data_IF_011312961086
#
_entry.id   IF_011312961086
#
_cell.length_a   1.000
_cell.length_b   1.000
_cell.length_c   1.000
_cell.angle_alpha   90.00
_cell.angle_beta   90.00
_cell.angle_gamma   90.00
#
_symmetry.space_group_name_H-M   'P 1'
#
loop_
_entity.id
_entity.type
_entity.pdbx_description
1 polymer ?
#
# COMPACT_ATOMS: atom_id res chain seq x y z
N UNK A 1 95.52 1.47 -18.12
CA UNK A 1 95.19 2.94 -18.22
C UNK A 1 94.05 2.83 -18.16
N UNK A 2 92.96 4.27 -17.45
CA UNK A 2 91.93 4.27 -17.21
C UNK A 2 91.05 3.53 -16.61
N UNK A 3 91.06 3.35 -15.08
CA UNK A 3 89.55 4.99 -14.50
C UNK A 3 88.32 4.18 -14.87
N UNK A 4 87.40 3.64 -13.73
CA UNK A 4 86.63 4.30 -12.78
C UNK A 4 85.32 4.43 -13.87
N UNK A 5 83.56 4.45 -13.43
CA UNK A 5 82.86 4.59 -12.00
C UNK A 5 81.48 3.87 -12.23
N UNK A 6 81.37 3.26 -11.24
CA UNK A 6 79.82 2.55 -10.69
C UNK A 6 78.82 3.45 -11.11
N UNK A 7 77.49 3.08 -11.38
CA UNK A 7 76.30 3.22 -10.89
C UNK A 7 75.09 2.29 -10.98
N UNK A 8 74.84 2.08 -9.81
CA UNK A 8 73.54 0.83 -9.68
C UNK A 8 72.06 1.65 -9.62
N UNK A 9 71.47 0.54 -10.09
CA UNK A 9 69.62 1.20 -9.43
C UNK A 9 69.61 -0.37 -8.95
N UNK A 10 69.15 -0.76 -7.05
CA UNK A 10 68.48 -1.59 -6.99
C UNK A 10 66.66 -1.15 -6.94
N UNK A 11 65.87 -2.48 -7.89
CA UNK A 11 64.84 -2.27 -7.69
C UNK A 11 64.54 -2.27 -6.38
N UNK A 12 63.60 -1.27 -5.41
CA UNK A 12 62.67 -1.40 -4.34
C UNK A 12 61.37 -1.28 -4.86
N UNK A 13 61.06 -2.70 -4.89
CA UNK A 13 59.31 -3.27 -4.46
C UNK A 13 59.01 -2.45 -3.50
N UNK A 14 58.22 -1.43 -3.17
CA UNK A 14 57.15 -0.91 -2.07
C UNK A 14 56.29 -2.09 -1.90
N UNK A 15 55.88 -3.10 -1.56
CA UNK A 15 54.84 -3.58 -1.26
C UNK A 15 53.81 -2.76 -0.09
N UNK A 16 53.48 -1.29 -0.59
CA UNK A 16 52.35 -0.93 0.43
C UNK A 16 50.88 -1.97 0.41
N UNK A 17 51.78 -2.96 1.77
CA UNK A 17 49.75 -2.86 2.33
C UNK A 17 48.73 -2.15 2.88
N UNK A 18 48.04 -1.85 1.83
CA UNK A 18 46.59 -1.38 2.14
C UNK A 18 45.93 -2.58 2.74
N UNK A 19 45.71 -2.24 4.01
CA UNK A 19 44.79 -3.15 4.98
C UNK A 19 43.43 -2.67 4.65
N UNK A 20 43.05 -3.76 3.52
CA UNK A 20 41.09 -3.10 3.66
C UNK A 20 40.69 -3.82 4.68
N UNK A 21 40.29 -2.91 5.24
CA UNK A 21 39.28 -3.20 6.64
C UNK A 21 37.61 -2.94 6.10
N UNK A 22 37.49 -4.24 5.18
CA UNK A 22 36.04 -4.36 4.73
C UNK A 22 35.69 -5.49 6.18
N UNK A 23 34.26 -5.66 5.76
CA UNK A 23 33.70 -6.72 6.76
C UNK A 23 33.84 -7.89 5.77
N UNK A 24 35.00 -8.64 6.26
CA UNK A 24 35.49 -10.44 6.06
C UNK A 24 34.04 -11.55 6.72
N UNK A 25 33.22 -11.80 5.92
CA UNK A 25 32.57 -12.95 6.46
C UNK A 25 33.64 -13.83 6.68
N UNK A 26 33.36 -13.70 8.47
CA UNK A 26 34.13 -15.00 9.27
C UNK A 26 33.01 -16.09 9.42
N UNK A 27 33.40 -16.79 8.25
CA UNK A 27 32.66 -18.02 8.41
C UNK A 27 33.64 -18.71 9.90
N UNK A 28 32.86 -18.68 11.04
CA UNK A 28 33.37 -19.47 11.83
C UNK A 28 32.69 -20.58 11.98
N UNK A 29 33.76 -21.68 12.13
CA UNK A 29 33.10 -23.18 12.44
C UNK A 29 32.09 -23.15 13.12
N UNK A 30 31.22 -23.38 13.23
CA UNK A 30 29.75 -23.78 13.96
C UNK A 30 30.23 -24.81 14.72
N UNK A 31 30.63 -24.86 15.87
CA UNK A 31 30.80 -26.35 16.61
C UNK A 31 29.77 -25.45 17.60
N UNK A 32 28.94 -26.62 17.62
CA UNK A 32 27.38 -26.86 18.94
C UNK A 32 27.26 -25.87 19.56
N UNK A 33 25.87 -25.76 19.81
CA UNK A 33 25.23 -25.36 20.94
C UNK A 33 25.11 -24.14 21.96
N UNK A 34 25.88 -23.03 21.33
CA UNK A 34 26.04 -21.90 21.78
C UNK A 34 24.57 -20.85 21.23
N UNK A 35 23.89 -21.35 22.38
CA UNK A 35 22.44 -20.17 22.76
C UNK A 35 22.39 -19.38 21.77
N UNK A 36 22.03 -19.31 20.62
CA UNK A 36 22.10 -18.31 19.58
C UNK A 36 21.52 -16.53 20.37
N UNK A 37 20.34 -16.68 21.51
CA UNK A 37 19.77 -16.05 22.06
C UNK A 37 20.72 -15.41 23.40
N UNK A 38 22.49 -15.68 23.51
CA UNK A 38 23.04 -15.96 24.59
C UNK A 38 23.54 -13.93 23.56
N UNK A 39 23.91 -14.16 22.22
CA UNK A 39 24.65 -13.43 21.57
C UNK A 39 24.77 -11.54 21.63
N UNK A 40 23.74 -11.22 21.43
CA UNK A 40 23.00 -9.88 21.23
C UNK A 40 21.93 -9.21 22.59
N UNK A 41 22.88 -8.26 23.33
CA UNK A 41 22.53 -7.58 24.56
C UNK A 41 21.25 -6.81 24.14
N UNK A 42 21.19 -6.38 23.22
CA UNK A 42 20.09 -5.66 22.61
C UNK A 42 19.13 -5.78 21.53
N UNK A 43 18.70 -7.34 21.87
CA UNK A 43 17.54 -7.94 21.11
C UNK A 43 16.92 -8.82 22.19
N UNK A 44 17.31 -8.66 23.29
CA UNK A 44 16.30 -9.33 24.85
C UNK A 44 15.55 -8.88 24.85
N UNK A 45 14.10 -9.13 25.44
CA UNK A 45 12.62 -8.15 25.46
C UNK A 45 12.30 -7.28 23.93
N UNK A 46 12.97 -7.40 22.92
CA UNK A 46 12.24 -6.83 21.84
C UNK A 46 11.33 -7.54 21.36
N UNK A 47 10.24 -6.64 20.82
CA UNK A 47 9.23 -7.77 19.72
C UNK A 47 9.80 -8.42 18.42
N UNK A 48 10.93 -8.34 18.22
CA UNK A 48 11.59 -8.96 17.18
C UNK A 48 12.25 -10.02 17.64
N UNK A 49 12.74 -10.52 18.76
CA UNK A 49 13.82 -11.16 19.12
C UNK A 49 13.40 -12.66 18.22
N UNK A 50 12.74 -13.16 18.68
CA UNK A 50 12.27 -14.65 17.97
C UNK A 50 12.60 -14.55 16.52
N UNK A 51 12.25 -13.67 15.45
CA UNK A 51 12.23 -13.25 14.03
C UNK A 51 14.27 -13.13 13.43
N UNK A 52 14.61 -12.22 14.71
CA UNK A 52 16.07 -12.24 14.58
C UNK A 52 16.82 -13.32 14.58
N UNK A 53 16.33 -14.27 15.99
CA UNK A 53 17.06 -15.51 16.33
C UNK A 53 17.18 -16.48 15.13
N UNK A 54 15.76 -16.43 14.08
CA UNK A 54 15.67 -17.19 13.13
C UNK A 54 16.61 -16.94 12.20
N UNK A 55 16.50 -15.86 11.86
CA UNK A 55 17.01 -15.23 10.53
C UNK A 55 18.62 -15.13 10.38
N UNK A 56 19.30 -15.34 11.67
CA UNK A 56 20.53 -15.57 12.24
C UNK A 56 20.73 -17.18 12.08
N UNK A 57 19.82 -18.31 12.12
CA UNK A 57 20.00 -19.66 12.42
C UNK A 57 19.90 -19.88 10.92
N UNK A 58 19.14 -18.94 9.89
CA UNK A 58 18.94 -19.15 8.58
C UNK A 58 20.14 -18.56 8.19
N UNK A 59 21.38 -18.00 8.88
CA UNK A 59 22.45 -17.68 7.89
C UNK A 59 22.15 -16.05 6.94
N UNK A 60 20.98 -15.41 7.14
CA UNK A 60 21.07 -14.95 6.01
C UNK A 60 21.45 -12.87 6.62
N UNK A 61 21.28 -12.72 7.96
CA UNK A 61 21.74 -12.07 8.55
C UNK A 61 22.56 -12.17 9.51
N UNK A 62 23.72 -11.01 10.41
CA UNK A 62 24.36 -11.11 11.39
C UNK A 62 24.25 -9.81 11.91
N UNK A 63 24.68 -9.89 13.48
CA UNK A 63 25.28 -8.92 14.38
C UNK A 63 26.54 -8.02 13.80
N UNK A 64 26.86 -7.15 15.00
CA UNK A 64 28.05 -6.32 14.71
C UNK A 64 29.17 -7.00 15.74
N UNK A 65 30.06 -7.10 15.53
CA UNK A 65 31.42 -7.22 16.24
C UNK A 65 31.78 -6.89 17.32
N UNK A 66 30.78 -6.02 17.76
CA UNK A 66 30.63 -5.46 19.36
C UNK A 66 29.36 -6.15 20.02
N UNK A 67 28.75 -7.32 19.76
CA UNK A 67 28.23 -7.98 20.56
C UNK A 67 26.96 -7.18 20.14
N UNK A 68 26.53 -6.40 19.27
CA UNK A 68 24.96 -5.76 18.90
C UNK A 68 24.06 -6.18 17.79
N UNK A 69 22.57 -6.54 17.80
CA UNK A 69 22.44 -6.55 16.53
C UNK A 69 21.88 -5.51 15.89
N UNK A 70 21.45 -4.56 16.44
CA UNK A 70 20.91 -2.99 15.88
C UNK A 70 19.75 -3.43 15.76
N UNK A 71 18.68 -3.42 16.31
CA UNK A 71 17.46 -4.31 15.59
C UNK A 71 16.71 -2.58 15.21
N UNK A 72 16.74 -1.60 15.85
CA UNK A 72 16.18 -0.33 15.80
C UNK A 72 16.93 0.34 14.63
N UNK A 73 17.99 0.07 13.78
CA UNK A 73 18.48 0.81 13.18
C UNK A 73 17.75 0.78 12.04
N UNK A 74 17.63 2.17 11.14
CA UNK A 74 17.55 1.98 9.65
C UNK A 74 18.63 1.19 8.49
N UNK A 75 17.52 0.36 8.16
CA UNK A 75 18.12 -0.09 6.66
C UNK A 75 18.26 0.76 5.61
N UNK A 76 19.43 0.46 4.93
CA UNK A 76 19.66 1.09 3.59
C UNK A 76 18.92 0.57 2.45
N UNK A 77 18.64 0.77 1.43
CA UNK A 77 18.52 -0.16 0.11
C UNK A 77 19.78 -1.18 -0.16
N UNK A 78 20.45 -1.41 0.19
CA UNK A 78 21.49 -2.02 -0.26
C UNK A 78 21.27 -2.99 0.65
N UNK A 79 21.34 -2.99 2.19
CA UNK A 79 20.78 -3.96 2.82
C UNK A 79 19.81 -4.72 3.01
N UNK A 80 18.72 -3.99 2.74
CA UNK A 80 17.48 -4.79 2.45
C UNK A 80 17.49 -5.82 1.04
N UNK A 81 17.98 -5.51 0.13
CA UNK A 81 18.36 -5.92 -1.28
C UNK A 81 19.21 -7.49 -0.23
N UNK A 82 20.39 -7.22 -0.31
CA UNK A 82 21.29 -8.24 0.65
C UNK A 82 20.61 -9.38 1.75
N UNK A 83 19.96 -8.85 2.62
CA UNK A 83 19.19 -9.97 3.68
C UNK A 83 18.11 -10.49 2.55
N UNK A 84 17.30 -10.12 1.68
CA UNK A 84 16.33 -10.38 0.71
C UNK A 84 16.76 -11.85 0.28
N UNK A 85 17.77 -11.15 -1.01
CA UNK A 85 18.62 -12.05 -1.56
C UNK A 85 19.42 -13.79 -0.74
N UNK A 86 19.84 -13.13 0.19
CA UNK A 86 20.37 -14.44 1.02
C UNK A 86 19.72 -15.10 1.82
N UNK A 87 18.58 -14.59 1.86
CA UNK A 87 16.83 -15.21 2.86
C UNK A 87 16.43 -16.59 1.75
N UNK A 88 16.39 -15.88 0.77
CA UNK A 88 15.99 -16.77 -0.80
C UNK A 88 17.36 -18.04 -0.88
N UNK A 89 18.11 -17.53 -0.54
CA UNK A 89 19.31 -18.02 -1.15
C UNK A 89 19.62 -18.50 -2.35
N UNK A 90 19.59 -17.39 -3.24
CA UNK A 90 19.67 -16.92 -4.75
C UNK A 90 21.38 -16.93 -5.00
N UNK A 91 21.59 -17.46 -5.83
CA UNK A 91 23.48 -17.19 -6.49
C UNK A 91 23.76 -16.10 -6.33
N UNK A 92 25.07 -15.74 -5.72
CA UNK A 92 25.33 -14.52 -5.53
C UNK A 92 26.91 -14.81 -6.80
N UNK A 93 26.64 -14.26 -7.91
CA UNK A 93 27.65 -14.12 -8.28
C UNK A 93 28.87 -13.26 -8.17
N UNK A 94 30.27 -13.58 -8.27
CA UNK A 94 31.45 -12.52 -7.53
C UNK A 94 31.41 -11.23 -9.46
N UNK A 95 31.52 -10.12 -8.47
CA UNK A 95 31.52 -8.92 -9.74
C UNK A 95 32.16 -7.85 -8.84
N UNK A 96 32.83 -7.08 -9.24
CA UNK A 96 33.64 -5.77 -8.99
C UNK A 96 32.92 -4.74 -8.81
N UNK A 97 33.33 -3.79 -7.72
CA UNK A 97 32.29 -2.77 -7.50
C UNK A 97 32.10 -2.86 -5.55
N UNK A 98 30.81 -1.73 -5.67
CA UNK A 98 30.41 -1.68 -4.55
C UNK A 98 30.59 -3.29 -3.79
N UNK A 99 30.68 -3.13 -2.32
CA UNK A 99 29.93 -4.47 -1.59
C UNK A 99 28.95 -5.79 -1.92
N UNK A 100 27.74 -4.12 -1.73
CA UNK A 100 26.02 -4.93 -2.77
C UNK A 100 26.08 -4.97 -4.00
N UNK A 101 27.02 -4.57 -5.31
CA UNK A 101 26.48 -4.71 -6.54
C UNK A 101 26.26 -6.24 -7.14
N UNK A 102 26.93 -7.26 -6.31
CA UNK A 102 26.66 -8.41 -6.65
C UNK A 102 25.10 -8.96 -6.46
N UNK A 103 24.77 -8.56 -5.09
CA UNK A 103 23.36 -8.67 -4.43
C UNK A 103 22.31 -7.77 -5.55
N UNK A 104 22.86 -7.34 -5.85
CA UNK A 104 21.63 -6.00 -6.76
C UNK A 104 21.75 -6.64 -7.72
N UNK A 105 22.79 -7.46 -8.72
CA UNK A 105 22.40 -8.74 -10.05
C UNK A 105 21.56 -9.18 -9.65
N UNK A 106 22.06 -10.29 -8.63
CA UNK A 106 21.18 -11.42 -8.01
C UNK A 106 19.54 -11.51 -7.86
N UNK A 107 19.49 -10.11 -7.25
CA UNK A 107 18.13 -10.10 -7.44
C UNK A 107 17.49 -8.83 -8.84
N UNK A 108 18.10 -8.49 -9.50
CA UNK A 108 17.55 -8.21 -10.89
C UNK A 108 17.35 -9.49 -11.92
N UNK A 109 18.33 -10.37 -11.99
CA UNK A 109 18.16 -12.48 -12.12
C UNK A 109 17.36 -12.53 -11.87
N UNK A 110 16.68 -12.74 -10.33
CA UNK A 110 15.44 -13.01 -10.17
C UNK A 110 14.12 -12.17 -10.00
N UNK A 111 14.61 -10.97 -10.86
CA UNK A 111 13.05 -9.85 -10.68
C UNK A 111 12.61 -9.35 -9.71
N UNK A 112 13.61 -9.90 -8.32
CA UNK A 112 13.29 -8.93 -7.35
C UNK A 112 13.60 -7.61 -7.48
N UNK A 113 14.64 -7.02 -8.19
CA UNK A 113 14.08 -5.85 -8.24
C UNK A 113 14.87 -5.42 -10.17
N UNK A 114 13.82 -4.13 -10.22
CA UNK A 114 14.20 -3.34 -11.46
C UNK A 114 14.31 -2.09 -11.51
N UNK A 115 15.66 -1.73 -12.30
CA UNK A 115 16.15 -0.43 -12.57
C UNK A 115 14.92 0.11 -12.86
N UNK A 116 15.41 1.23 -12.04
CA UNK A 116 14.23 2.86 -11.65
C UNK A 116 13.60 2.57 -10.29
N UNK A 117 12.99 1.27 -9.94
CA UNK A 117 12.11 1.09 -8.75
C UNK A 117 12.29 2.22 -7.34
N UNK A 118 13.98 2.43 -7.54
CA UNK A 118 14.62 3.09 -6.72
C UNK A 118 14.75 4.20 -7.07
N UNK A 119 14.64 5.62 -6.51
CA UNK A 119 14.99 6.75 -7.09
C UNK A 119 16.51 7.03 -7.12
N UNK A 120 16.88 7.56 -8.48
CA UNK A 120 19.11 7.88 -8.91
C UNK A 120 18.93 6.60 -8.37
N UNK A 121 18.71 5.15 -8.18
CA UNK A 121 19.54 4.18 -7.93
C UNK A 121 20.60 4.17 -6.88
N UNK A 122 20.27 5.17 -5.89
CA UNK A 122 21.11 5.99 -5.15
C UNK A 122 20.98 4.41 -3.54
N UNK A 123 21.67 2.72 -3.60
CA UNK A 123 21.72 2.04 -2.93
C UNK A 123 21.97 2.31 -1.37
N UNK A 124 22.17 3.45 -0.80
CA UNK A 124 22.69 3.83 0.37
C UNK A 124 21.20 4.52 1.31
N UNK A 125 20.62 4.87 0.47
CA UNK A 125 19.79 6.13 1.19
C UNK A 125 18.89 4.76 1.73
N UNK A 126 18.12 5.56 3.05
CA UNK A 126 17.07 4.65 3.84
C UNK A 126 16.11 3.98 3.08
N UNK A 127 15.78 2.81 3.37
CA UNK A 127 14.74 1.87 2.28
C UNK A 127 13.48 2.01 3.00
N UNK A 128 12.08 2.62 1.91
CA UNK A 128 10.91 2.80 2.27
C UNK A 128 10.21 1.76 2.62
N UNK A 129 9.06 2.18 3.49
CA UNK A 129 8.01 0.70 3.27
C UNK A 129 7.24 0.50 1.96
N UNK A 130 7.18 1.77 1.47
CA UNK A 130 6.82 1.17 -0.28
C UNK A 130 7.96 0.56 -1.30
N UNK A 131 9.23 1.02 -0.40
CA UNK A 131 10.36 -0.06 -1.54
C UNK A 131 10.21 -1.07 -0.93
N UNK A 132 10.43 -1.20 0.55
CA UNK A 132 10.73 -2.37 0.62
C UNK A 132 9.08 -3.45 0.33
N UNK A 133 8.25 -2.91 0.45
CA UNK A 133 6.83 -3.85 -0.70
C UNK A 133 7.31 -4.31 -2.05
N UNK A 134 7.66 -3.25 -2.51
CA UNK A 134 8.14 -3.44 -4.08
C UNK A 134 8.63 -4.88 -4.00
N UNK A 135 10.34 -4.70 -3.22
CA UNK A 135 10.93 -5.88 -3.07
C UNK A 135 10.02 -7.14 -2.18
N UNK A 136 9.68 -7.19 -1.45
CA UNK A 136 8.54 -8.08 -0.87
C UNK A 136 7.80 -8.91 -1.34
N UNK A 137 6.83 -7.94 -2.35
CA UNK A 137 6.20 -8.49 -3.80
C UNK A 137 6.61 -9.45 -4.53
N UNK A 138 8.17 -9.36 -5.01
CA UNK A 138 8.44 -9.89 -6.05
C UNK A 138 8.95 -10.88 -5.22
N UNK A 139 9.86 -10.92 -4.21
CA UNK A 139 10.10 -11.85 -3.73
C UNK A 139 9.22 -13.01 -3.59
N UNK A 140 8.13 -13.36 -3.17
CA UNK A 140 7.19 -14.10 -3.12
C UNK A 140 6.31 -14.70 -4.62
N UNK A 141 6.98 -13.60 -5.38
CA UNK A 141 6.18 -14.35 -6.73
C UNK A 141 5.50 -13.33 -7.90
N UNK A 142 4.69 -12.26 -7.17
CA UNK A 142 4.09 -11.27 -8.13
C UNK A 142 4.97 -10.09 -8.94
N UNK A 143 5.17 -10.23 -10.06
CA UNK A 143 6.22 -9.19 -11.17
C UNK A 143 5.53 -8.48 -11.78
N UNK A 144 4.40 -8.32 -12.24
CA UNK A 144 3.45 -7.77 -12.62
C UNK A 144 2.53 -6.93 -11.83
N UNK A 145 2.60 -5.60 -11.70
CA UNK A 145 2.22 -4.97 -10.65
C UNK A 145 2.30 -3.29 -10.88
N UNK A 146 1.12 -3.00 -10.94
CA UNK A 146 0.50 -1.75 -11.08
C UNK A 146 1.08 -0.46 -10.24
N UNK A 147 1.64 0.79 -10.30
CA UNK A 147 2.30 1.77 -9.54
C UNK A 147 1.15 1.89 -8.30
N UNK A 148 2.14 2.14 -7.38
CA UNK A 148 1.75 1.94 -5.66
C UNK A 148 0.53 0.52 -5.32
N UNK A 149 0.52 -0.15 -6.43
CA UNK A 149 0.08 -1.71 -5.99
C UNK A 149 0.39 -2.14 -4.60
N UNK A 150 1.52 -2.07 -5.19
CA UNK A 150 2.54 -2.52 -3.98
C UNK A 150 2.04 -3.01 -2.41
N UNK A 151 2.08 -1.73 -1.97
CA UNK A 151 1.84 -1.47 -0.63
C UNK A 151 0.27 -2.56 -0.10
N UNK A 152 -0.55 -2.56 -1.29
CA UNK A 152 -2.03 -3.44 -1.58
C UNK A 152 -1.71 -4.47 -1.22
N UNK A 153 -0.79 -5.45 -2.23
CA UNK A 153 -0.47 -6.94 -2.52
C UNK A 153 0.45 -7.12 -1.21
N UNK A 154 1.24 -6.35 -0.65
CA UNK A 154 1.79 -6.28 0.57
C UNK A 154 1.32 -6.68 1.54
N UNK A 155 0.23 -5.80 2.28
CA UNK A 155 -0.91 -6.05 3.49
C UNK A 155 -2.20 -6.28 2.99
N UNK A 156 -2.63 -6.81 1.85
CA UNK A 156 -3.65 -7.94 1.69
C UNK A 156 -3.05 -9.51 1.65
N UNK A 157 -1.62 -9.49 1.46
CA UNK A 157 -0.96 -10.90 1.84
C UNK A 157 -0.59 -10.76 3.55
N UNK A 158 -0.65 -10.27 3.92
CA UNK A 158 0.04 -10.09 5.16
C UNK A 158 1.10 -9.37 5.76
N UNK A 159 2.14 -9.51 4.23
CA UNK A 159 3.50 -9.33 4.48
C UNK A 159 3.67 -8.40 4.93
N UNK A 160 3.19 -6.91 5.52
CA UNK A 160 3.50 -5.88 5.84
C UNK A 160 1.94 -5.57 6.55
N UNK A 161 2.35 -4.62 7.87
CA UNK A 161 0.87 -4.01 8.38
C UNK A 161 0.58 -2.92 8.51
N UNK A 162 0.03 -1.95 8.76
CA UNK A 162 -0.48 -0.50 9.43
C UNK A 162 1.03 -0.27 10.74
N UNK A 163 1.49 0.76 10.33
CA UNK A 163 1.59 1.50 11.60
C UNK A 163 0.81 1.75 12.89
N UNK A 164 -0.08 1.95 12.38
CA UNK A 164 -1.38 2.07 13.29
C UNK A 164 -2.76 2.09 12.24
N UNK A 165 -3.78 2.10 13.31
CA UNK A 165 -5.13 1.63 12.97
C UNK A 165 -5.44 2.97 11.09
N UNK A 166 -5.39 2.05 9.87
CA UNK A 166 -5.71 3.24 9.13
C UNK A 166 -4.29 3.65 8.37
N UNK A 167 -3.35 3.53 8.67
CA UNK A 167 -1.82 4.13 8.69
C UNK A 167 -1.05 2.72 8.16
N UNK A 168 -0.50 3.45 6.76
CA UNK A 168 0.81 2.08 6.60
C UNK A 168 1.95 3.19 5.86
N UNK A 169 2.19 4.48 6.17
CA UNK A 169 3.32 5.02 6.30
C UNK A 169 4.15 4.60 4.88
N UNK A 170 4.20 4.81 3.61
CA UNK A 170 4.79 4.34 2.65
C UNK A 170 5.79 4.95 2.20
N UNK A 171 6.10 6.22 2.68
CA UNK A 171 7.71 6.93 2.53
C UNK A 171 8.32 6.55 4.15
N UNK A 172 7.71 6.24 5.18
CA UNK A 172 8.01 5.63 6.41
C UNK A 172 9.54 5.03 6.27
N UNK A 173 10.50 5.46 7.05
CA UNK A 173 11.98 4.59 6.79
C UNK A 173 11.62 2.96 7.49
N UNK A 174 12.59 1.73 6.95
CA UNK A 174 12.50 0.61 7.80
C UNK A 174 13.70 0.15 8.53
N UNK A 175 13.25 0.18 10.15
CA UNK A 175 14.44 -0.40 10.91
C UNK A 175 14.89 -2.06 10.37
N UNK A 176 15.82 -2.56 10.89
CA UNK A 176 16.66 -4.06 10.28
C UNK A 176 15.35 -4.85 11.04
N UNK A 177 15.02 -4.67 12.35
CA UNK A 177 13.82 -5.73 12.77
C UNK A 177 12.66 -5.72 11.65
N UNK A 178 12.25 -4.35 11.42
CA UNK A 178 11.12 -4.84 10.66
C UNK A 178 11.12 -5.28 8.95
N UNK A 179 12.35 -4.99 8.61
CA UNK A 179 13.22 -5.72 7.42
C UNK A 179 13.31 -7.18 7.12
N UNK A 180 13.34 -7.92 8.81
CA UNK A 180 13.47 -9.13 9.07
C UNK A 180 12.01 -9.55 8.85
N UNK A 181 11.27 -9.49 9.60
CA UNK A 181 9.61 -9.41 9.93
C UNK A 181 9.30 -9.85 8.66
N UNK A 182 8.99 -8.70 7.55
CA UNK A 182 9.19 -8.69 6.71
C UNK A 182 9.65 -9.76 5.56
N UNK A 183 10.75 -9.99 5.42
CA UNK A 183 11.09 -11.31 4.94
C UNK A 183 11.04 -12.58 5.69
N UNK A 184 11.25 -13.05 6.78
CA UNK A 184 10.09 -14.13 7.20
C UNK A 184 8.94 -13.96 6.97
N UNK A 185 7.90 -13.43 6.80
CA UNK A 185 6.45 -13.08 5.99
C UNK A 185 6.73 -13.87 4.51
N UNK A 186 7.43 -13.42 3.79
CA UNK A 186 7.70 -13.75 2.70
C UNK A 186 8.01 -14.93 2.74
N UNK A 187 9.00 -15.46 3.12
CA UNK A 187 9.58 -17.00 2.94
C UNK A 187 8.20 -17.61 3.33
N UNK A 188 7.59 -17.41 5.03
CA UNK A 188 6.34 -18.30 5.55
C UNK A 188 5.64 -18.06 4.33
N UNK A 189 5.09 -17.20 3.19
CA UNK A 189 4.01 -17.42 2.10
C UNK A 189 4.95 -18.53 0.61
N UNK A 190 6.36 -18.39 0.66
CA UNK A 190 6.39 -19.32 0.08
C UNK A 190 6.62 -20.76 0.50
N UNK A 191 6.55 -21.06 1.50
CA UNK A 191 5.99 -22.17 2.27
C UNK A 191 4.84 -22.73 2.36
N UNK A 192 3.85 -22.01 1.59
CA UNK A 192 2.58 -22.05 1.38
C UNK A 192 1.29 -21.86 2.46
N UNK A 193 2.07 -21.04 3.30
CA UNK A 193 1.30 -20.59 4.80
C UNK A 193 0.46 -19.08 4.21
N UNK A 194 -1.25 -19.45 4.74
CA UNK A 194 -1.33 -18.22 4.50
C UNK A 194 -1.33 -17.11 5.51
N UNK A 195 -1.04 -16.22 5.34
CA UNK A 195 -0.78 -15.00 6.83
C UNK A 195 -2.05 -14.28 7.32
N UNK A 196 -2.44 -14.06 7.97
CA UNK A 196 -3.63 -13.37 8.70
C UNK A 196 -3.13 -11.69 7.95
N UNK A 197 -3.98 -10.82 7.38
CA UNK A 197 -3.68 -9.19 7.27
C UNK A 197 -4.38 -8.20 8.23
N UNK A 198 -3.72 -7.08 8.29
CA UNK A 198 -4.42 -6.31 8.67
C UNK A 198 -5.36 -5.32 7.89
N UNK A 199 -6.31 -5.34 8.12
CA UNK A 199 -8.12 -4.92 7.19
C UNK A 199 -7.59 -3.60 7.46
N UNK A 200 -7.40 -2.67 8.51
CA UNK A 200 -7.37 -1.62 8.18
C UNK A 200 -6.39 -0.93 7.43
N UNK A 201 -4.75 -1.64 7.26
CA UNK A 201 -4.06 -1.16 6.66
C UNK A 201 -4.10 -1.59 5.35
N UNK A 202 -5.11 -2.91 5.47
CA UNK A 202 -5.56 -3.23 3.55
C UNK A 202 -6.15 -2.31 3.03
N UNK A 203 -7.41 -1.54 3.53
CA UNK A 203 -8.51 -1.07 3.08
C UNK A 203 -7.32 0.74 2.79
N UNK A 204 -6.82 0.62 3.16
CA UNK A 204 -5.22 2.43 3.55
C UNK A 204 -4.52 2.08 2.26
N UNK A 205 -4.18 0.84 2.31
CA UNK A 205 -3.08 1.03 0.77
C UNK A 205 -4.15 0.36 -0.07
N UNK A 206 -5.42 0.32 -0.18
CA UNK A 206 -6.25 0.47 -1.39
C UNK A 206 -6.81 1.68 -1.68
N UNK A 207 -6.59 2.38 -0.32
CA UNK A 207 -6.97 3.83 -0.62
C UNK A 207 -5.74 5.13 -1.46
N UNK A 208 -4.90 4.06 -1.19
CA UNK A 208 -3.18 4.91 -1.57
C UNK A 208 -3.18 4.62 -3.22
N UNK A 209 -3.58 3.58 -3.52
CA UNK A 209 -3.27 3.00 -4.56
C UNK A 209 -4.71 3.41 -5.58
N UNK A 210 -5.63 3.23 -5.43
CA UNK A 210 -7.29 3.50 -6.19
C UNK A 210 -7.74 4.59 -5.69
N UNK A 211 -7.24 5.25 -4.90
CA UNK A 211 -8.06 6.53 -4.43
C UNK A 211 -9.43 6.14 -4.22
N UNK A 212 -9.67 5.02 -3.37
CA UNK A 212 -10.86 3.93 -3.32
C UNK A 212 -10.58 3.21 -2.27
N UNK A 213 -11.59 2.73 -1.33
CA UNK A 213 -10.99 1.22 -0.35
C UNK A 213 -12.29 0.24 -0.80
N UNK A 214 -13.30 0.99 -1.69
CA UNK A 214 -14.81 0.30 -2.00
C UNK A 214 -14.22 -1.56 -1.78
N UNK A 215 -13.24 -2.02 -2.46
CA UNK A 215 -13.20 -3.56 -3.25
C UNK A 215 -12.91 -4.34 -1.62
N UNK A 216 -12.15 -3.65 -0.91
CA UNK A 216 -11.65 -4.36 0.90
C UNK A 216 -12.49 -4.29 1.08
N UNK A 217 -13.26 -3.08 1.74
CA UNK A 217 -14.63 -3.16 3.09
C UNK A 217 -15.97 -3.36 2.50
N UNK A 218 -16.44 -3.13 1.33
CA UNK A 218 -17.55 -3.48 0.82
C UNK A 218 -17.91 -4.90 -0.31
N UNK A 219 -16.98 -5.55 -0.08
CA UNK A 219 -17.81 -7.12 -0.79
C UNK A 219 -18.79 -7.21 -0.61
N UNK A 220 -19.02 -7.41 0.73
CA UNK A 220 -20.36 -7.52 1.34
C UNK A 220 -21.53 -6.43 0.89
N UNK A 221 -21.27 -5.48 0.11
CA UNK A 221 -22.61 -4.49 -0.16
C UNK A 221 -22.65 -4.61 -1.62
N UNK A 222 -22.06 -4.94 -2.48
CA UNK A 222 -21.68 -5.38 -3.72
C UNK A 222 -22.11 -6.78 -3.87
N UNK A 223 -22.01 -7.83 -3.42
CA UNK A 223 -22.12 -9.37 -3.38
C UNK A 223 -23.29 -9.80 -2.72
N UNK A 224 -24.46 -8.92 -2.08
CA UNK A 224 -25.11 -9.56 -1.31
C UNK A 224 -25.97 -10.98 -2.01
N UNK A 225 -27.05 -11.57 -1.01
CA UNK A 225 -27.54 -12.90 -1.67
C UNK A 225 -27.38 -13.16 -2.78
N UNK A 226 -28.29 -11.86 -3.46
CA UNK A 226 -28.45 -12.36 -5.06
C UNK A 226 -26.81 -12.21 -5.68
N UNK A 227 -26.11 -11.41 -5.78
CA UNK A 227 -24.94 -10.64 -6.04
C UNK A 227 -23.96 -12.01 -5.89
N UNK A 228 -24.02 -13.23 -5.23
CA UNK A 228 -23.15 -13.62 -4.68
C UNK A 228 -22.70 -14.61 -6.33
N UNK A 229 -23.20 -14.45 -7.60
CA UNK A 229 -22.76 -14.26 -8.70
C UNK A 229 -21.61 -13.28 -8.73
N UNK A 230 -19.89 -13.66 -8.68
CA UNK A 230 -19.06 -12.33 -8.88
C UNK A 230 -19.14 -11.80 -9.88
N UNK A 231 -20.22 -11.93 -11.12
CA UNK A 231 -19.94 -11.29 -12.24
C UNK A 231 -20.98 -9.92 -11.72
N UNK A 232 -21.97 -9.99 -10.94
CA UNK A 232 -22.82 -8.84 -10.66
C UNK A 232 -22.26 -7.93 -9.62
N UNK A 233 -21.00 -8.03 -8.96
CA UNK A 233 -19.95 -7.29 -8.52
C UNK A 233 -19.43 -6.32 -9.44
N UNK A 234 -19.01 -5.45 -9.01
CA UNK A 234 -18.27 -4.28 -9.40
C UNK A 234 -16.34 -4.07 -9.38
N UNK A 235 -16.02 -4.45 -10.27
CA UNK A 235 -14.59 -4.49 -10.32
C UNK A 235 -13.53 -4.16 -11.77
N UNK A 236 -14.38 -3.06 -12.12
CA UNK A 236 -13.52 -2.46 -12.93
C UNK A 236 -13.44 -0.61 -12.85
N UNK A 237 -12.71 -0.91 -11.60
CA UNK A 237 -12.62 0.40 -11.50
C UNK A 237 -10.79 1.02 -11.86
N UNK A 238 -10.86 2.10 -12.12
CA UNK A 238 -9.51 2.56 -12.87
C UNK A 238 -9.07 3.75 -12.73
N UNK A 239 -8.49 4.42 -12.23
CA UNK A 239 -7.71 5.58 -11.80
C UNK A 239 -7.91 6.88 -13.24
N UNK A 240 -7.65 5.97 -14.37
CA UNK A 240 -8.34 6.88 -15.85
C UNK A 240 -9.26 7.43 -15.65
N UNK A 241 -10.58 6.32 -15.25
CA UNK A 241 -11.36 7.06 -14.85
C UNK A 241 -12.19 8.01 -14.15
N UNK A 242 -10.87 8.62 -13.00
CA UNK A 242 -11.47 9.44 -12.43
C UNK A 242 -11.19 10.94 -12.54
N UNK A 243 -11.44 11.42 -13.65
CA UNK A 243 -11.66 12.58 -14.33
C UNK A 243 -12.78 12.12 -15.20
N UNK A 244 -13.61 13.44 -15.10
CA UNK A 244 -14.80 13.52 -16.04
C UNK A 244 -14.60 14.84 -16.49
N UNK A 245 -14.82 14.77 -18.31
CA UNK A 245 -14.46 16.26 -18.76
C UNK A 245 -15.06 16.78 -19.71
N UNK A 246 -15.69 17.70 -19.97
CA UNK A 246 -16.18 18.26 -21.59
C UNK A 246 -14.88 17.95 -22.57
N UNK A 247 -15.48 17.44 -23.89
CA UNK A 247 -14.72 17.55 -25.31
C UNK A 247 -14.05 18.64 -25.46
N UNK A 248 -14.39 19.92 -25.48
CA UNK A 248 -14.42 20.69 -25.74
C UNK A 248 -13.68 21.56 -24.38
N UNK A 249 -12.84 20.61 -23.52
CA UNK A 249 -12.97 21.71 -22.32
C UNK A 249 -13.55 22.88 -21.25
N UNK A 250 -14.60 22.73 -21.62
CA UNK A 250 -15.48 23.58 -21.01
C UNK A 250 -15.89 23.35 -19.63
N UNK A 251 -15.67 22.17 -18.89
CA UNK A 251 -15.60 21.73 -17.65
C UNK A 251 -15.04 20.42 -17.66
N UNK A 252 -13.86 20.33 -16.37
CA UNK A 252 -13.17 19.64 -16.09
C UNK A 252 -13.38 19.13 -14.65
N UNK A 253 -13.97 17.44 -14.18
CA UNK A 253 -14.34 16.99 -12.83
C UNK A 253 -13.53 16.22 -12.58
N UNK A 254 -12.77 16.08 -11.37
CA UNK A 254 -12.17 14.83 -10.91
C UNK A 254 -12.33 14.52 -9.46
N UNK A 255 -12.14 13.52 -8.99
CA UNK A 255 -12.50 12.47 -8.22
C UNK A 255 -11.47 12.36 -7.80
N UNK A 256 -10.77 12.90 -6.23
CA UNK A 256 -9.99 12.55 -5.29
C UNK A 256 -9.63 11.46 -4.45
N UNK A 257 -10.68 11.25 -4.23
CA UNK A 257 -11.11 10.05 -3.55
C UNK A 257 -12.59 9.55 -3.39
N UNK A 258 -12.77 8.22 -3.21
CA UNK A 258 -14.41 7.33 -3.02
C UNK A 258 -13.87 6.95 -1.49
N UNK A 259 -14.20 7.32 -0.63
CA UNK A 259 -13.95 6.48 0.91
C UNK A 259 -15.10 5.48 1.48
N UNK A 260 -15.43 4.38 1.40
CA UNK A 260 -16.18 3.64 2.15
C UNK A 260 -15.78 3.52 3.49
N UNK A 261 -16.60 3.58 4.38
CA UNK A 261 -16.71 3.65 5.91
C UNK A 261 -17.77 2.70 6.54
N UNK A 262 -17.74 1.66 6.98
CA UNK A 262 -18.19 0.80 8.11
C UNK A 262 -18.57 1.76 9.47
N UNK A 263 -19.85 1.45 8.49
CA UNK A 263 -20.89 2.54 10.06
C UNK A 263 -20.69 1.38 11.45
N UNK A 264 -21.09 0.01 11.09
CA UNK A 264 -21.29 -0.89 12.14
C UNK A 264 -19.66 -1.38 12.53
N UNK A 265 -18.50 -0.65 12.15
CA UNK A 265 -17.51 -1.19 12.75
C UNK A 265 -16.79 0.30 13.65
N UNK A 266 -17.37 0.30 14.90
CA UNK A 266 -16.91 1.15 15.48
C UNK A 266 -14.88 1.97 15.28
N UNK A 267 -14.32 0.64 15.18
CA UNK A 267 -12.66 0.83 15.01
C UNK A 267 -12.18 1.46 13.86
N UNK A 268 -13.61 1.35 12.68
CA UNK A 268 -13.06 1.89 11.26
C UNK A 268 -12.15 3.06 11.27
N UNK A 269 -11.13 3.16 11.01
CA UNK A 269 -10.49 4.60 10.84
C UNK A 269 -10.98 6.01 10.20
N UNK A 270 -11.45 5.41 9.17
CA UNK A 270 -12.07 6.53 8.61
C UNK A 270 -13.47 7.19 9.00
N UNK A 271 -13.83 6.58 10.01
CA UNK A 271 -14.69 7.26 10.79
C UNK A 271 -14.76 8.91 11.55
N UNK A 272 -13.63 8.88 11.63
CA UNK A 272 -12.92 10.70 12.01
C UNK A 272 -13.25 11.41 11.20
N UNK A 273 -14.07 11.18 9.77
CA UNK A 273 -14.33 11.89 8.67
C UNK A 273 -15.90 12.27 9.02
N UNK A 274 -16.73 11.61 9.71
CA UNK A 274 -17.70 12.03 9.77
C UNK A 274 -18.03 13.39 10.96
N UNK A 275 -19.00 14.01 10.65
CA UNK A 275 -19.40 14.69 11.50
C UNK A 275 -20.21 13.70 13.05
N UNK A 276 -20.40 14.59 13.62
CA UNK A 276 -21.38 14.09 14.89
C UNK A 276 -22.44 13.51 14.61
N UNK A 277 -23.03 12.83 15.36
CA UNK A 277 -24.44 12.31 15.01
C UNK A 277 -25.48 12.59 15.07
N UNK A 278 -25.65 13.81 15.90
CA UNK A 278 -26.99 14.66 15.73
C UNK A 278 -26.21 15.83 14.46
N UNK A 279 -25.49 15.79 13.34
CA UNK A 279 -25.27 16.64 12.71
C UNK A 279 -24.99 16.06 11.24
N UNK A 280 -25.42 14.48 11.11
CA UNK A 280 -25.21 13.92 10.17
C UNK A 280 -26.33 12.92 9.88
N UNK A 281 -26.71 13.48 8.69
CA UNK A 281 -28.36 12.72 7.80
C UNK A 281 -28.07 12.20 6.79
N UNK A 282 -29.22 11.30 6.43
CA UNK A 282 -29.47 10.38 5.13
C UNK A 282 -30.72 11.20 4.58
N UNK A 283 -30.29 11.66 3.33
CA UNK A 283 -31.71 12.24 2.43
C UNK A 283 -33.05 11.01 1.63
N UNK A 284 -34.18 11.40 2.16
CA UNK A 284 -35.21 10.79 0.99
C UNK A 284 -36.00 11.74 0.72
N UNK A 285 -36.27 11.90 -0.59
CA UNK A 285 -37.21 13.05 -1.13
C UNK A 285 -36.73 14.35 -0.65
N UNK A 286 -35.21 15.02 -0.63
CA UNK A 286 -35.05 16.14 -0.18
C UNK A 286 -35.65 16.22 1.64
N UNK A 287 -35.81 15.16 2.11
CA UNK A 287 -36.30 15.52 3.76
C UNK A 287 -34.81 14.42 4.54
N UNK A 288 -34.20 15.55 5.43
CA UNK A 288 -33.55 14.73 6.80
C UNK A 288 -33.89 13.88 7.14
N UNK A 289 -33.10 12.69 7.43
CA UNK A 289 -32.97 11.65 8.09
C UNK A 289 -32.21 11.13 9.48
N UNK A 290 -32.28 11.21 10.81
CA UNK A 290 -31.36 10.32 11.20
C UNK A 290 -30.76 9.16 11.42
N UNK A 291 -29.69 9.25 11.58
CA UNK A 291 -28.81 7.72 11.68
C UNK A 291 -29.27 6.80 13.11
N UNK A 292 -29.54 5.91 12.82
CA UNK A 292 -29.81 4.64 14.24
C UNK A 292 -28.11 4.11 14.44
N UNK A 293 -27.68 3.56 15.30
CA UNK A 293 -26.97 2.29 15.72
C UNK A 293 -27.52 1.26 15.08
N UNK A 294 -28.45 0.72 14.86
CA UNK A 294 -29.11 -0.07 14.26
C UNK A 294 -28.82 -0.77 12.51
N UNK A 295 -28.74 0.68 12.33
CA UNK A 295 -28.24 0.48 10.65
C UNK A 295 -27.26 -0.12 10.53
N UNK A 296 -27.66 -0.74 9.67
CA UNK A 296 -26.75 -1.76 8.99
C UNK A 296 -26.01 -1.03 7.61
N UNK A 297 -25.29 -0.61 7.48
CA UNK A 297 -24.98 0.30 6.03
C UNK A 297 -23.28 0.39 5.96
N UNK A 298 -22.91 0.88 4.85
CA UNK A 298 -21.65 1.67 5.16
C UNK A 298 -22.09 3.37 3.89
N UNK A 299 -21.36 4.29 4.96
CA UNK A 299 -21.10 5.49 4.32
C UNK A 299 -19.85 5.54 2.93
N UNK A 300 -20.70 5.57 1.89
CA UNK A 300 -19.72 6.26 0.96
C UNK A 300 -19.43 8.22 0.90
N UNK A 301 -18.44 8.26 1.13
CA UNK A 301 -17.63 9.75 0.52
C UNK A 301 -17.16 9.84 -0.66
N UNK A 302 -17.28 10.81 -0.84
CA UNK A 302 -17.05 11.08 -2.54
C UNK A 302 -16.12 12.68 -2.07
N UNK A 303 -15.01 12.82 -2.31
CA UNK A 303 -14.16 14.00 -2.38
C UNK A 303 -13.79 14.19 -3.92
N UNK A 304 -14.27 15.37 -4.36
CA UNK A 304 -14.17 15.37 -5.75
C UNK A 304 -14.35 16.81 -6.08
N UNK A 305 -13.66 17.63 -7.52
CA UNK A 305 -13.67 18.77 -7.44
C UNK A 305 -14.06 19.16 -8.83
N UNK A 306 -14.45 19.95 -8.97
CA UNK A 306 -15.06 20.83 -10.50
C UNK A 306 -14.76 22.21 -10.94
N UNK A 307 -13.85 22.31 -12.31
CA UNK A 307 -13.26 23.41 -13.12
C UNK A 307 -14.39 23.79 -13.90
N UNK A 308 -14.99 24.75 -14.08
CA UNK A 308 -15.91 24.95 -14.86
C UNK A 308 -15.38 26.55 -15.75
N UNK A 309 -14.83 26.68 -16.73
CA UNK A 309 -14.23 27.21 -17.78
C UNK A 309 -15.23 27.99 -18.78
N UNK A 310 -16.33 27.43 -19.01
CA UNK A 310 -17.64 27.98 -19.62
C UNK A 310 -19.04 27.89 -18.93
N UNK A 311 -19.67 28.70 -19.06
CA UNK A 311 -21.19 28.68 -18.57
C UNK A 311 -21.25 28.51 -16.69
N UNK A 312 -19.93 29.13 -15.90
CA UNK A 312 -20.11 28.80 -14.92
C UNK A 312 -21.91 28.63 -14.18
N UNK A 313 -22.60 29.79 -14.87
CA UNK A 313 -24.02 30.10 -14.43
C UNK A 313 -24.85 28.70 -14.37
N UNK A 314 -24.56 27.93 -15.39
CA UNK A 314 -24.41 25.91 -15.60
C UNK A 314 -24.25 25.09 -14.58
N UNK A 315 -23.15 25.40 -13.51
CA UNK A 315 -22.41 24.49 -13.13
C UNK A 315 -22.80 24.62 -11.48
N UNK A 316 -23.54 25.32 -10.36
CA UNK A 316 -23.29 26.00 -9.09
C UNK A 316 -22.69 25.03 -8.57
N UNK A 317 -22.40 24.06 -8.71
CA UNK A 317 -21.24 23.20 -7.41
C UNK A 317 -19.75 23.64 -7.86
N UNK A 318 -19.10 23.45 -7.05
CA UNK A 318 -17.17 22.81 -7.40
C UNK A 318 -16.80 21.38 -7.02
N UNK A 319 -18.02 20.64 -6.97
CA UNK A 319 -17.99 19.35 -7.20
C UNK A 319 -18.92 18.25 -7.97
N UNK A 320 -18.63 17.06 -7.94
CA UNK A 320 -19.17 15.98 -8.34
C UNK A 320 -20.54 15.71 -8.19
N UNK A 321 -21.25 14.38 -8.78
CA UNK A 321 -22.15 14.00 -7.52
C UNK A 321 -22.02 12.46 -8.04
N UNK A 322 -22.31 11.78 -6.82
CA UNK A 322 -22.00 10.16 -6.58
C UNK A 322 -23.45 9.58 -6.83
N UNK A 323 -23.45 8.76 -7.64
CA UNK A 323 -24.84 7.71 -8.56
C UNK A 323 -24.08 6.34 -8.44
N UNK A 324 -25.28 5.52 -7.61
CA UNK A 324 -25.20 3.91 -7.98
C UNK A 324 -26.55 3.44 -8.30
N UNK A 325 -26.33 3.04 -9.64
CA UNK A 325 -27.30 2.62 -10.47
C UNK A 325 -27.35 1.16 -10.49
N UNK A 326 -28.73 0.64 -11.03
CA UNK A 326 -29.00 -0.75 -11.09
C UNK A 326 -29.88 -1.45 -10.29
N UNK A 327 -30.54 -0.57 -8.99
CA UNK A 327 -30.83 -1.19 -8.06
C UNK A 327 -32.40 -1.45 -8.68
N UNK A 328 -33.38 -2.66 -8.27
CA UNK A 328 -34.05 -3.12 -8.72
C UNK A 328 -35.43 -3.37 -7.77
N UNK A 329 -35.33 -3.00 -6.51
CA UNK A 329 -36.41 -2.65 -5.66
C UNK A 329 -36.92 -1.09 -5.16
N UNK A 330 -38.35 -1.21 -4.63
CA UNK A 330 -38.44 -0.43 -3.96
C UNK A 330 -38.23 0.67 -3.24
N UNK A 331 -38.07 2.19 -3.32
CA UNK A 331 -37.59 2.77 -2.37
C UNK A 331 -38.43 3.06 -1.40
N UNK A 332 -37.72 3.09 -0.48
CA UNK A 332 -38.21 3.38 1.02
C UNK A 332 -37.84 4.70 1.72
N UNK A 333 -38.73 5.04 2.16
CA UNK A 333 -38.91 6.45 2.91
C UNK A 333 -38.19 6.43 4.36
N UNK A 334 -38.59 5.19 4.91
CA UNK A 334 -38.15 4.72 6.53
C UNK A 334 -37.08 3.88 7.20
N UNK A 335 -36.56 3.21 5.81
CA UNK A 335 -35.40 2.02 6.42
C UNK A 335 -34.25 3.21 4.69
N UNK A 336 -33.19 2.16 5.15
CA UNK A 336 -31.96 2.87 4.00
C UNK A 336 -32.24 1.39 3.31
N UNK A 337 -32.37 1.36 2.39
CA UNK A 337 -33.18 0.07 1.43
C UNK A 337 -32.38 0.37 -0.07
N UNK A 338 -31.77 1.37 -0.54
CA UNK A 338 -31.10 1.74 -1.76
C UNK A 338 -29.84 2.29 -1.45
N UNK A 339 -29.32 3.26 -2.27
CA UNK A 339 -28.03 3.97 -1.95
C UNK A 339 -28.78 5.58 -2.19
N UNK A 340 -28.56 6.08 -0.48
CA UNK A 340 -29.59 7.56 -0.69
C UNK A 340 -28.36 8.70 -0.19
N UNK A 341 -28.13 9.50 -0.74
CA UNK A 341 -27.50 11.02 -0.66
C UNK A 341 -27.57 11.28 1.26
N UNK A 342 -26.35 11.62 1.25
CA UNK A 342 -25.92 12.17 2.71
C UNK A 342 -25.89 13.16 3.01
N UNK A 343 -26.23 13.82 3.99
CA UNK A 343 -25.81 15.40 4.59
C UNK A 343 -25.12 15.56 5.72
N UNK A 344 -24.28 16.65 5.67
CA UNK A 344 -23.97 17.11 7.31
C UNK A 344 -24.34 18.61 7.36
N UNK A 345 -25.00 18.66 8.47
CA UNK A 345 -25.06 19.89 9.05
C UNK A 345 -23.98 20.71 9.61
N UNK A 346 -23.16 19.89 9.77
CA UNK A 346 -21.80 20.84 10.49
C UNK A 346 -21.16 21.54 9.43
N UNK A 347 -21.10 23.11 9.70
CA UNK A 347 -20.23 23.70 8.64
C UNK A 347 -18.56 23.83 8.66
N UNK A 348 -18.22 22.98 9.63
CA UNK A 348 -16.74 22.68 9.99
C UNK A 348 -16.37 20.94 8.74
N UNK A 349 -17.59 20.47 8.20
CA UNK A 349 -17.26 18.93 8.08
C UNK A 349 -18.35 18.76 6.88
N UNK A 350 -17.87 19.81 6.20
CA UNK A 350 -19.01 19.26 4.64
C UNK A 350 -18.46 18.04 3.68
N UNK A 351 -19.28 17.24 3.79
CA UNK A 351 -19.00 16.05 3.08
C UNK A 351 -20.11 15.70 2.51
N UNK A 352 -19.77 14.86 1.50
CA UNK A 352 -20.99 14.41 0.14
C UNK A 352 -20.24 13.02 -0.15
N UNK A 353 -21.85 12.45 -1.00
CA UNK A 353 -21.47 10.73 -1.03
C UNK A 353 -23.02 10.49 -0.94
N UNK A 354 -23.16 8.53 -0.12
CA UNK A 354 -23.98 8.25 -0.19
C UNK A 354 -24.14 7.34 0.44
N UNK A 355 -25.29 6.67 1.05
CA UNK A 355 -24.95 5.79 2.79
C UNK A 355 -25.99 4.76 1.45
N UNK A 356 -24.98 3.43 2.22
CA UNK A 356 -25.23 2.05 1.18
C UNK A 356 -25.80 1.33 2.00
N UNK A 357 -27.10 0.54 1.98
CA UNK A 357 -27.01 -0.58 3.39
C UNK A 357 -26.19 -1.94 2.73
N UNK A 358 -26.17 -3.03 3.65
CA UNK A 358 -25.42 -3.87 3.49
C UNK A 358 -26.55 -5.02 3.45
N UNK A 359 -27.73 -4.90 4.16
CA UNK A 359 -28.67 -6.41 3.99
C UNK A 359 -29.29 -6.63 2.87
N UNK A 360 -29.79 -5.15 2.35
CA UNK A 360 -31.68 -4.67 1.73
C UNK A 360 -31.12 -4.35 0.44
N UNK A 361 -29.91 -4.54 -0.19
CA UNK A 361 -29.75 -4.38 -1.51
C UNK A 361 -30.23 -5.07 -2.26
N UNK A 362 -30.49 -4.51 -3.71
CA UNK A 362 -30.62 -6.01 -4.70
C UNK A 362 -30.63 -4.87 -6.13
N UNK A 363 -29.53 -5.68 -6.99
CA UNK A 363 -29.28 -5.10 -8.33
C UNK A 363 -29.67 -6.27 -9.32
N UNK A 364 -30.15 -5.93 -10.63
CA UNK A 364 -30.57 -6.59 -11.70
C UNK A 364 -29.86 -7.15 -12.12
N UNK A 365 -28.36 -7.03 -11.54
CA UNK A 365 -27.12 -7.28 -12.42
C UNK A 365 -25.89 -5.94 -13.29
N UNK A 366 -26.94 -5.04 -13.72
CA UNK A 366 -26.24 -3.94 -14.05
C UNK A 366 -25.85 -2.60 -13.29
N UNK A 367 -25.35 -2.93 -11.98
CA UNK A 367 -24.63 -2.20 -11.34
C UNK A 367 -23.41 -1.67 -12.01
N UNK A 368 -23.96 -0.16 -11.65
CA UNK A 368 -22.70 0.83 -11.84
C UNK A 368 -22.62 2.03 -10.84
N UNK A 369 -21.67 2.48 -10.24
CA UNK A 369 -20.89 3.33 -10.21
C UNK A 369 -20.81 4.68 -10.80
N UNK A 370 -20.87 5.89 -10.66
CA UNK A 370 -21.13 6.54 -11.69
C UNK A 370 -20.62 8.39 -11.06
N UNK A 371 -19.80 8.89 -11.64
CA UNK A 371 -20.01 10.06 -11.17
C UNK A 371 -20.28 10.92 -12.36
N UNK A 372 -20.84 12.02 -11.75
CA UNK A 372 -21.50 13.44 -13.02
C UNK A 372 -21.02 14.41 -12.27
N UNK A 373 -21.31 15.87 -13.32
CA UNK A 373 -21.46 16.72 -13.50
C UNK A 373 -22.64 17.37 -12.70
N UNK A 374 -22.91 18.29 -11.69
CA UNK A 374 -24.69 19.10 -11.09
C UNK A 374 -24.74 19.93 -11.94
N UNK A 375 -25.66 19.67 -12.72
CA UNK A 375 -26.51 21.30 -14.01
C UNK A 375 -27.41 21.67 -13.34
N UNK A 376 -27.75 22.71 -13.92
CA UNK A 376 -28.99 23.22 -13.59
C UNK A 376 -29.74 22.92 -15.46
N UNK A 377 -31.17 22.63 -15.11
CA UNK A 377 -32.39 22.27 -16.37
C UNK A 377 -31.47 23.21 -17.67
N UNK A 378 -31.61 21.90 -18.70
CA UNK A 378 -31.04 22.92 -20.03
C UNK A 378 -29.60 22.91 -19.87
N UNK A 379 -28.70 22.44 -19.17
CA UNK A 379 -26.89 22.36 -19.34
C UNK A 379 -26.55 20.88 -18.94
N UNK A 380 -25.65 20.46 -20.44
CA UNK A 380 -25.60 19.14 -20.79
C UNK A 380 -25.01 18.57 -19.00
N UNK A 381 -25.06 17.49 -18.62
CA UNK A 381 -24.49 16.62 -18.04
C UNK A 381 -23.10 15.80 -18.53
N UNK A 382 -22.09 16.18 -18.09
CA UNK A 382 -21.37 15.15 -18.41
C UNK A 382 -21.02 14.01 -16.68
N UNK A 383 -20.64 12.90 -17.95
CA UNK A 383 -20.72 11.62 -16.51
C UNK A 383 -19.33 10.60 -17.46
N UNK A 384 -19.24 10.23 -15.66
CA UNK A 384 -17.88 8.85 -16.16
C UNK A 384 -18.21 7.87 -15.51
N UNK A 385 -18.36 6.27 -15.62
CA UNK A 385 -18.22 5.15 -15.06
C UNK A 385 -17.14 5.20 -14.06
N UNK A 386 -17.11 4.80 -13.17
CA UNK A 386 -15.86 4.76 -12.39
C UNK A 386 -15.75 3.03 -11.91
N UNK A 387 -17.08 2.56 -12.21
CA UNK A 387 -16.52 0.77 -11.90
C UNK A 387 -18.06 0.34 -12.43
N UNK A 388 -18.32 -1.12 -12.73
CA UNK A 388 -19.33 -1.54 -13.39
C UNK A 388 -19.58 -2.97 -13.09
N UNK A 389 -20.24 -4.10 -13.11
CA UNK A 389 -20.66 -5.28 -13.09
C UNK A 389 -19.94 -5.85 -14.36
N UNK A 390 -19.82 -7.36 -14.23
CA UNK A 390 -19.14 -7.90 -15.42
C UNK A 390 -20.63 -8.39 -15.86
N UNK A 391 -21.63 -8.32 -16.36
CA UNK A 391 -22.43 -9.14 -16.67
C UNK A 391 -22.35 -10.08 -18.18
#
# INVERSE_FOLDING_TARGET
>A
MKKVILTGVAALTLLSAQASIGPQPVKAAITDDIKVGQRFKDITGHWAESSILQAIQRGYVDGFPDGKFLPNNIVTRAELVKMTVSALDLEVGSTSGSWYTSYVNAAQTAGIYKAGDFSNSDWTKPMSREEMSKVAVRAFGVTDVEDKQWMYLATKNGIITGTAPGEISPEGTTTRAQAIAVIERVLSIKDGKTLASDKYAVAAAELYWHKTNIFTVAEEIFNGPKNSNHRFGIKSWKQSNLTVSAPNGSVQGRVNSLIAIDWNDPKDPNRKLLPSKDKFFWLYGGQEKKFSDNDECYILLLDSELTVNKNPQGYRTNRLALSVLGYDGTPSKDKINQAMPIRSNDPKKEIYGLVIPKKALYYDGSLQVLVETITTPGVKVYQKKLAQSEL
#
